data_IF_113514128511
#
_entry.id   IF_113514128511
#
_cell.length_a   1.000
_cell.length_b   1.000
_cell.length_c   1.000
_cell.angle_alpha   90.00
_cell.angle_beta   90.00
_cell.angle_gamma   90.00
#
_symmetry.space_group_name_H-M   'P 1'
#
loop_
_entity.id
_entity.type
_entity.pdbx_description
1 polymer ?
#
# COMPACT_ATOMS: atom_id res chain seq x y z
N UNK A 1 -27.73 -32.22 10.63
CA UNK A 1 -26.55 -32.33 10.29
C UNK A 1 -26.62 -30.90 8.91
N UNK A 2 -26.66 -29.33 9.02
CA UNK A 2 -26.67 -28.68 8.11
C UNK A 2 -25.22 -28.02 7.56
N UNK A 3 -24.86 -28.72 6.46
CA UNK A 3 -23.34 -27.92 5.76
C UNK A 3 -23.73 -26.51 5.64
N UNK A 4 -23.16 -25.43 6.38
CA UNK A 4 -22.92 -24.01 6.24
C UNK A 4 -21.77 -24.32 4.35
N UNK A 5 -22.35 -24.22 3.37
CA UNK A 5 -21.48 -23.97 2.49
C UNK A 5 -21.25 -22.23 2.23
N UNK A 6 -19.84 -22.34 2.70
CA UNK A 6 -19.25 -21.02 2.70
C UNK A 6 -19.19 -20.49 1.05
N UNK A 7 -20.64 -19.84 0.36
CA UNK A 7 -20.46 -19.49 -0.83
C UNK A 7 -18.79 -18.63 -1.12
N UNK A 8 -18.15 -19.16 -1.80
CA UNK A 8 -16.83 -18.29 -2.65
C UNK A 8 -17.63 -17.30 -3.58
N UNK A 9 -17.64 -16.29 -3.13
CA UNK A 9 -18.35 -15.18 -3.78
C UNK A 9 -17.58 -14.81 -5.61
N UNK A 10 -17.74 -15.01 -6.05
CA UNK A 10 -17.00 -15.00 -7.84
C UNK A 10 -16.85 -13.68 -7.99
N UNK A 11 -15.36 -13.60 -8.02
CA UNK A 11 -15.00 -12.31 -8.87
C UNK A 11 -15.52 -11.53 -9.60
N UNK A 12 -16.36 -10.69 -9.63
CA UNK A 12 -16.44 -10.06 -10.71
C UNK A 12 -15.62 -8.60 -11.37
N UNK A 13 -15.53 -8.96 -13.05
CA UNK A 13 -14.95 -7.60 -13.35
C UNK A 13 -14.96 -5.87 -13.27
N UNK A 14 -16.48 -5.86 -12.24
CA UNK A 14 -16.47 -4.76 -11.53
C UNK A 14 -16.15 -4.31 -10.52
N UNK A 15 -15.78 -5.53 -9.88
CA UNK A 15 -14.85 -5.09 -8.53
C UNK A 15 -13.26 -4.66 -8.04
N UNK A 16 -13.12 -4.40 -7.08
CA UNK A 16 -12.40 -3.14 -7.06
C UNK A 16 -11.52 -3.93 -6.34
N UNK A 17 -10.25 -4.98 -6.12
CA UNK A 17 -9.80 -5.84 -4.97
C UNK A 17 -8.65 -4.77 -4.49
N UNK A 18 -8.35 -5.07 -3.05
CA UNK A 18 -7.43 -4.68 -2.48
C UNK A 18 -6.05 -5.54 -1.58
N UNK A 19 -5.21 -5.19 -1.15
CA UNK A 19 -4.42 -6.41 -0.34
C UNK A 19 -5.03 -6.22 1.17
N UNK A 20 -5.61 -7.72 1.11
CA UNK A 20 -6.38 -8.04 2.25
C UNK A 20 -5.26 -8.03 3.21
N UNK A 21 -5.64 -8.36 4.82
CA UNK A 21 -6.69 -8.69 5.24
C UNK A 21 -8.03 -7.77 5.38
N UNK A 22 -9.51 -7.52 5.21
CA UNK A 22 -10.38 -6.99 6.08
C UNK A 22 -9.58 -5.68 6.94
N UNK A 23 -10.61 -4.82 7.37
CA UNK A 23 -9.43 -4.08 8.34
C UNK A 23 -8.64 -3.44 8.54
N UNK A 24 -7.39 -3.43 7.63
CA UNK A 24 -6.36 -3.16 7.14
C UNK A 24 -6.24 -2.19 6.55
N UNK A 25 -5.42 -1.32 6.62
CA UNK A 25 -4.94 0.31 6.15
C UNK A 25 -5.33 0.29 4.46
N UNK A 26 -4.43 -0.49 3.71
CA UNK A 26 -5.12 -0.83 2.53
C UNK A 26 -6.81 -0.62 2.34
N UNK A 27 -7.93 -2.00 3.30
CA UNK A 27 -8.85 -1.71 3.17
C UNK A 27 -9.32 -0.03 3.53
N UNK A 28 -9.04 -0.05 4.62
CA UNK A 28 -9.34 1.75 4.45
C UNK A 28 -8.81 2.76 3.30
N UNK A 29 -7.99 2.65 2.89
CA UNK A 29 -7.67 3.24 2.01
C UNK A 29 -8.50 2.98 0.76
N UNK A 30 -9.32 1.87 0.42
CA UNK A 30 -10.05 1.28 -0.97
C UNK A 30 -11.11 2.29 -0.48
N UNK A 31 -11.60 2.38 0.73
CA UNK A 31 -12.77 2.69 0.96
C UNK A 31 -13.10 4.40 1.18
N UNK A 32 -11.61 4.82 1.52
CA UNK A 32 -12.01 6.23 1.27
C UNK A 32 -12.24 6.63 -0.33
N UNK A 33 -11.32 5.54 -0.98
CA UNK A 33 -11.16 6.26 -2.53
C UNK A 33 -12.49 5.91 -3.31
N UNK A 34 -13.01 4.63 -3.18
CA UNK A 34 -14.18 4.14 -3.42
C UNK A 34 -15.49 3.73 -2.89
N UNK A 35 -15.39 4.17 -1.82
CA UNK A 35 -17.27 3.70 -0.66
C UNK A 35 -16.51 1.57 -0.45
N UNK A 36 -17.88 1.77 0.13
CA UNK A 36 -17.69 0.50 0.71
C UNK A 36 -18.11 -1.27 0.12
N UNK A 37 -18.34 -0.82 -1.29
CA UNK A 37 -19.10 -1.71 -2.15
C UNK A 37 -18.31 -2.21 -3.06
N UNK A 38 -18.41 -3.11 -3.83
CA UNK A 38 -17.88 -3.95 -4.80
C UNK A 38 -16.09 -4.00 -4.13
N UNK A 39 -16.18 -3.98 -3.16
CA UNK A 39 -14.68 -4.84 -3.21
C UNK A 39 -14.45 -5.72 -2.50
N UNK A 40 -12.84 -6.41 -2.69
CA UNK A 40 -13.00 -7.79 -2.34
C UNK A 40 -11.37 -7.60 -1.77
N UNK A 41 -11.01 -7.96 -0.69
CA UNK A 41 -9.79 -8.72 -0.19
C UNK A 41 -8.98 -9.41 -0.56
N UNK A 42 -8.37 -9.80 -1.21
CA UNK A 42 -7.48 -10.86 -1.72
C UNK A 42 -6.04 -10.71 -1.17
N UNK A 43 -5.18 -11.91 -1.43
CA UNK A 43 -3.78 -12.37 -0.39
C UNK A 43 -2.83 -11.93 -2.02
N UNK A 44 -2.02 -11.42 -1.60
CA UNK A 44 -0.85 -11.07 -2.74
C UNK A 44 -1.04 -11.88 -4.31
N UNK A 45 -0.54 -12.71 -4.29
CA UNK A 45 -0.76 -13.62 -5.09
C UNK A 45 -2.26 -13.77 -5.84
N UNK A 46 -3.01 -13.50 -5.06
CA UNK A 46 -4.68 -13.72 -5.66
C UNK A 46 -4.64 -12.64 -6.95
N UNK A 47 -4.39 -11.36 -5.95
CA UNK A 47 -4.46 -10.07 -6.27
C UNK A 47 -4.24 -9.75 -7.34
N UNK A 48 -2.80 -9.59 -8.05
CA UNK A 48 -1.63 -9.74 -8.73
C UNK A 48 -1.84 -10.98 -10.11
N UNK A 49 -2.81 -11.85 -9.61
CA UNK A 49 -3.55 -13.10 -10.37
C UNK A 49 -4.55 -12.52 -11.31
N UNK A 50 -5.76 -11.38 -10.63
CA UNK A 50 -7.09 -11.09 -10.68
C UNK A 50 -6.41 -9.93 -11.59
N UNK A 51 -5.71 -9.16 -11.26
CA UNK A 51 -5.57 -7.91 -12.50
C UNK A 51 -5.09 -8.51 -13.85
N UNK A 52 -4.06 -9.62 -13.76
CA UNK A 52 -3.49 -10.29 -15.23
C UNK A 52 -4.69 -10.55 -16.06
N UNK A 53 -5.25 -11.20 -15.20
CA UNK A 53 -6.24 -11.88 -15.95
C UNK A 53 -7.50 -11.41 -16.19
N UNK A 54 -7.88 -9.61 -16.10
CA UNK A 54 -8.58 -9.04 -16.03
C UNK A 54 -9.72 -9.29 -15.09
N UNK A 55 -10.19 -9.66 -14.17
CA UNK A 55 -11.12 -10.17 -13.44
C UNK A 55 -12.07 -9.70 -12.52
N UNK A 56 -11.02 -8.52 -11.79
CA UNK A 56 -11.31 -7.09 -11.45
C UNK A 56 -10.62 -5.88 -11.91
N UNK A 57 -11.44 -4.69 -11.92
CA UNK A 57 -11.46 -3.25 -12.34
C UNK A 57 -10.37 -2.49 -11.94
N UNK A 58 -9.62 -2.89 -11.18
CA UNK A 58 -8.80 -2.08 -10.26
C UNK A 58 -7.59 -3.08 -8.89
N UNK A 59 -7.01 -2.70 -8.62
CA UNK A 59 -6.64 -3.03 -7.68
C UNK A 59 -5.58 -1.98 -6.66
N UNK A 60 -6.07 -1.53 -5.25
CA UNK A 60 -5.11 -0.69 -4.37
C UNK A 60 -4.17 -1.46 -3.56
N UNK A 61 -2.96 -1.37 -3.76
CA UNK A 61 -1.47 -1.61 -2.89
C UNK A 61 -1.25 -0.48 -2.58
N UNK A 62 0.14 -1.13 -1.55
CA UNK A 62 0.92 -0.09 -0.46
C UNK A 62 1.89 0.41 -1.72
N UNK A 63 2.19 1.59 -2.02
CA UNK A 63 3.40 1.34 -2.86
C UNK A 63 4.93 2.10 -2.14
N UNK A 64 4.70 3.22 -1.47
CA UNK A 64 5.75 3.57 -0.40
C UNK A 64 4.99 3.97 1.00
N UNK A 65 6.08 3.90 1.66
CA UNK A 65 5.91 4.70 2.89
C UNK A 65 6.97 5.80 3.37
N UNK A 66 6.29 6.81 4.03
CA UNK A 66 7.60 7.93 4.55
C UNK A 66 8.35 7.02 5.83
N UNK A 67 8.44 5.81 5.89
CA UNK A 67 9.19 5.16 7.09
C UNK A 67 10.12 4.18 6.48
N UNK A 68 9.50 3.17 5.65
CA UNK A 68 10.84 2.31 4.87
C UNK A 68 10.62 2.71 3.36
N UNK A 69 10.13 3.50 3.08
CA UNK A 69 10.63 4.03 1.75
C UNK A 69 9.68 3.15 0.35
N UNK A 70 9.99 2.10 -0.51
CA UNK A 70 9.70 1.58 -1.30
C UNK A 70 9.32 0.14 -0.83
N UNK A 71 7.74 -0.47 -0.98
CA UNK A 71 7.26 -1.88 -0.07
C UNK A 71 7.50 -2.27 -1.26
N UNK A 72 7.49 -4.07 -0.70
CA UNK A 72 8.13 -4.81 -1.96
C UNK A 72 6.89 -5.35 -2.99
N UNK A 73 5.93 -4.50 -2.87
CA UNK A 73 4.77 -4.86 -4.29
C UNK A 73 5.36 -4.01 -5.58
N UNK A 74 6.27 -3.04 -5.24
CA UNK A 74 6.52 -2.50 -6.17
C UNK A 74 7.04 -3.29 -7.54
N UNK A 75 7.94 -4.07 -7.00
CA UNK A 75 8.65 -5.24 -7.66
C UNK A 75 7.26 -6.56 -8.41
N UNK A 76 6.20 -6.35 -7.87
CA UNK A 76 5.07 -7.55 -8.78
C UNK A 76 4.54 -6.21 -9.52
N UNK A 77 3.93 -5.07 -9.21
CA UNK A 77 3.79 -3.75 -9.97
C UNK A 77 4.66 -3.54 -11.33
N UNK A 78 5.98 -3.87 -11.15
CA UNK A 78 6.93 -3.71 -12.19
C UNK A 78 7.00 -5.30 -13.26
N UNK A 79 6.50 -5.98 -12.82
CA UNK A 79 6.23 -7.71 -13.40
C UNK A 79 4.97 -7.07 -14.11
N UNK A 80 4.45 -6.33 -14.17
CA UNK A 80 3.24 -6.19 -14.85
C UNK A 80 3.45 -5.83 -16.31
N UNK A 81 3.05 -5.96 -17.28
CA UNK A 81 3.00 -4.93 -18.59
C UNK A 81 2.09 -4.67 -19.30
N UNK A 82 0.67 -4.77 -19.43
CA UNK A 82 -0.40 -4.05 -19.40
C UNK A 82 -1.20 -3.74 -18.40
N UNK A 83 -0.78 -3.79 -17.09
CA UNK A 83 -1.62 -3.10 -15.76
C UNK A 83 -0.85 -1.44 -15.57
N UNK A 84 -1.15 -0.66 -15.10
CA UNK A 84 -0.87 1.14 -14.91
C UNK A 84 -0.99 1.05 -13.53
N UNK A 85 -0.31 2.08 -13.49
CA UNK A 85 -0.99 3.40 -11.89
C UNK A 85 -1.70 4.32 -12.69
N UNK A 86 -2.98 4.03 -11.92
CA UNK A 86 -4.04 4.96 -12.75
C UNK A 86 -4.68 5.96 -11.20
N UNK A 87 -3.66 5.69 -10.13
CA UNK A 87 -4.30 6.59 -9.23
C UNK A 87 -3.52 6.09 -7.99
N UNK A 88 -3.07 7.71 -6.81
CA UNK A 88 -2.66 7.28 -5.85
C UNK A 88 -3.45 7.85 -4.62
N UNK A 89 -3.00 7.53 -3.82
CA UNK A 89 -4.03 8.23 -2.68
C UNK A 89 -2.90 7.97 -1.21
N UNK A 90 -2.56 9.49 -0.88
CA UNK A 90 -1.48 9.08 0.46
C UNK A 90 -2.55 9.42 1.24
N UNK A 91 -1.96 8.95 2.59
CA UNK A 91 -2.99 8.86 4.02
C UNK A 91 -1.93 9.26 4.94
N UNK A 92 -2.07 9.87 5.80
CA UNK A 92 -1.06 9.75 7.36
C UNK A 92 -1.49 8.58 8.19
N UNK A 93 -0.79 7.78 9.08
CA UNK A 93 -1.67 6.41 9.60
C UNK A 93 -1.42 6.98 11.02
N UNK A 94 -3.05 6.59 11.55
CA UNK A 94 -2.71 6.89 13.13
C UNK A 94 -2.99 5.38 13.57
N UNK A 95 -2.27 4.88 14.85
CA UNK A 95 -3.11 3.66 15.53
C UNK A 95 -3.86 3.89 16.60
N UNK A 96 -4.71 3.01 16.52
CA UNK A 96 -5.44 2.75 17.99
C UNK A 96 -5.32 1.07 18.36
N UNK A 97 -5.48 1.31 19.86
CA UNK A 97 -4.84 0.28 20.68
C UNK A 97 -6.65 -0.54 20.74
N UNK A 98 -6.72 -1.55 20.02
CA UNK A 98 -7.64 -2.44 19.98
C UNK A 98 -7.94 -3.32 20.75
N UNK A 99 -9.15 -3.78 21.57
CA UNK A 99 -9.14 -4.55 22.16
C UNK A 99 -10.56 -5.20 22.46
N UNK A 100 -10.94 -6.34 22.90
CA UNK A 100 -11.94 -7.13 23.23
C UNK A 100 -13.11 -5.96 24.04
N UNK A 101 -14.30 -5.61 24.14
CA UNK A 101 -14.87 -5.02 24.78
C UNK A 101 -14.85 -5.28 26.20
N UNK A 102 -14.93 -4.46 27.01
CA UNK A 102 -14.38 -4.91 28.57
C UNK A 102 -13.35 -4.65 28.89
N UNK A 103 -11.69 -5.09 28.31
CA UNK A 103 -10.66 -5.31 27.97
C UNK A 103 -9.94 -3.62 28.96
N UNK A 104 -9.53 -3.64 29.90
CA UNK A 104 -9.05 -2.30 30.68
C UNK A 104 -7.32 -2.39 30.20
N UNK A 105 -6.71 -1.26 30.03
CA UNK A 105 -5.35 -1.33 29.54
C UNK A 105 -4.68 -1.78 30.33
N UNK A 106 -4.72 -1.78 31.97
CA UNK A 106 -3.55 -3.10 32.55
C UNK A 106 -3.73 -4.45 32.55
N UNK A 107 -5.01 -4.74 32.49
CA UNK A 107 -5.49 -6.47 31.77
C UNK A 107 -4.45 -6.56 30.68
N UNK A 108 -3.90 -5.95 29.81
CA UNK A 108 -3.18 -6.02 28.92
C UNK A 108 -1.76 -6.89 28.75
N UNK A 109 -1.69 -8.15 28.28
CA UNK A 109 -0.66 -8.54 28.16
C UNK A 109 0.54 -8.74 27.30
N UNK A 110 -0.33 -9.04 25.80
CA UNK A 110 0.24 -8.57 24.77
C UNK A 110 -0.39 -7.71 23.95
N UNK A 111 0.47 -7.31 22.49
CA UNK A 111 0.03 -6.17 21.86
C UNK A 111 0.76 -6.97 20.43
N UNK A 112 -0.23 -6.99 19.19
CA UNK A 112 -0.21 -7.73 18.08
C UNK A 112 -0.36 -6.21 17.02
N UNK A 113 1.06 -6.84 16.62
CA UNK A 113 0.64 -5.60 14.89
C UNK A 113 1.73 -6.01 13.85
N UNK A 114 1.54 -5.14 12.92
CA UNK A 114 2.17 -5.20 11.80
C UNK A 114 3.66 -4.66 12.33
N UNK A 115 5.05 -5.32 11.99
CA UNK A 115 6.53 -5.29 11.87
C UNK A 115 6.58 -3.55 12.11
N UNK A 116 6.26 -3.42 11.42
CA UNK A 116 6.75 -1.46 10.75
C UNK A 116 5.69 -0.85 12.22
N UNK A 117 4.47 -0.75 12.40
CA UNK A 117 4.09 -0.43 13.28
C UNK A 117 4.42 -0.33 15.09
N UNK A 118 4.86 -1.37 15.17
CA UNK A 118 5.54 -2.00 16.11
C UNK A 118 6.82 -1.12 16.61
N UNK A 119 7.63 -0.49 15.13
CA UNK A 119 8.84 0.12 15.44
C UNK A 119 8.46 1.38 15.74
N UNK A 120 7.47 2.13 14.88
CA UNK A 120 6.86 3.33 15.06
C UNK A 120 6.00 3.75 16.33
N UNK A 121 5.29 2.95 16.96
CA UNK A 121 4.52 3.23 18.30
C UNK A 121 5.35 2.37 19.40
N UNK A 122 6.65 2.04 18.94
CA UNK A 122 7.56 1.94 20.11
C UNK A 122 7.74 2.68 21.15
N UNK A 123 8.16 3.96 21.05
CA UNK A 123 8.01 4.89 22.43
C UNK A 123 7.24 5.19 23.33
N UNK A 124 5.71 5.08 22.38
CA UNK A 124 4.92 5.17 23.18
C UNK A 124 4.47 3.37 24.39
N UNK A 125 4.50 2.49 23.24
CA UNK A 125 4.94 1.29 24.35
C UNK A 125 5.39 1.18 25.71
N UNK A 126 7.06 1.84 25.31
CA UNK A 126 8.29 1.47 25.86
C UNK A 126 7.33 2.80 27.41
N UNK A 127 6.67 3.90 27.00
CA UNK A 127 6.56 4.72 28.09
C UNK A 127 5.14 4.39 28.50
N UNK A 128 4.57 3.73 28.17
CA UNK A 128 2.97 3.39 28.79
C UNK A 128 2.37 2.18 28.78
N UNK A 129 3.09 1.45 28.30
CA UNK A 129 3.11 -0.21 28.50
C UNK A 129 4.04 -1.28 28.22
N UNK A 130 5.36 -0.75 28.79
CA UNK A 130 6.77 -1.31 28.82
C UNK A 130 6.82 -2.55 29.27
N UNK A 131 5.89 -3.12 30.29
CA UNK A 131 6.10 -4.67 29.90
C UNK A 131 5.25 -5.84 29.32
N UNK A 132 4.83 -5.43 28.55
CA UNK A 132 3.71 -6.27 27.00
C UNK A 132 4.46 -6.88 26.73
N UNK A 133 4.08 -7.81 26.46
CA UNK A 133 4.81 -8.44 24.73
C UNK A 133 4.19 -8.06 23.52
N UNK A 134 5.30 -7.92 23.14
CA UNK A 134 5.05 -7.25 21.33
C UNK A 134 4.76 -8.47 20.11
N UNK A 135 3.95 -8.67 19.60
CA UNK A 135 4.24 -9.70 18.57
C UNK A 135 3.72 -9.46 17.25
N UNK A 136 4.34 -9.58 16.20
CA UNK A 136 4.28 -9.85 14.87
C UNK A 136 3.22 -10.07 14.67
N UNK A 137 2.16 -9.18 13.45
CA UNK A 137 1.06 -9.60 12.97
C UNK A 137 1.17 -9.35 11.24
N UNK A 138 0.84 -10.42 10.14
CA UNK A 138 1.24 -9.59 8.95
C UNK A 138 0.18 -8.71 8.77
N UNK A 139 -0.42 -7.54 9.59
CA UNK A 139 -0.91 -6.46 9.23
C UNK A 139 -2.55 -5.81 10.26
N UNK A 140 -2.21 -4.82 10.53
CA UNK A 140 -3.05 -4.32 11.67
C UNK A 140 -4.58 -5.07 11.69
N UNK A 141 -4.73 -5.13 10.85
CA UNK A 141 -6.55 -5.86 10.05
C UNK A 141 -6.24 -7.58 10.82
N UNK A 142 -5.44 -8.28 10.60
CA UNK A 142 -4.61 -9.01 10.72
C UNK A 142 -4.63 -9.32 12.46
N UNK A 143 -3.96 -8.25 13.36
CA UNK A 143 -3.72 -8.12 14.29
C UNK A 143 -5.22 -8.01 15.31
N UNK A 144 -6.22 -7.46 14.65
CA UNK A 144 -7.02 -7.30 14.85
C UNK A 144 -8.22 -8.19 14.94
N UNK A 145 -8.12 -9.50 14.27
CA UNK A 145 -8.97 -10.35 13.43
C UNK A 145 -8.55 -11.49 14.44
N UNK A 146 -7.04 -11.63 15.39
CA UNK A 146 -6.71 -12.37 15.99
C UNK A 146 -7.02 -12.14 17.08
N UNK A 147 -7.22 -10.67 17.72
CA UNK A 147 -7.81 -10.68 19.14
C UNK A 147 -8.97 -10.74 19.21
N UNK A 148 -10.06 -10.63 18.48
CA UNK A 148 -11.37 -10.83 18.43
C UNK A 148 -11.74 -12.30 18.11
N UNK A 149 -11.16 -12.75 17.35
CA UNK A 149 -11.19 -14.47 17.15
C UNK A 149 -10.38 -14.90 18.60
N UNK A 150 -9.53 -15.17 18.94
CA UNK A 150 -8.71 -15.51 20.14
C UNK A 150 -9.70 -15.87 21.41
N UNK A 151 -9.34 -16.76 21.49
CA UNK A 151 -9.62 -17.05 23.11
C UNK A 151 -8.98 -16.28 24.37
N UNK A 152 -7.90 -16.26 24.16
CA UNK A 152 -6.67 -15.62 25.12
C UNK A 152 -7.13 -14.10 25.31
N UNK A 153 -7.49 -14.20 27.05
CA UNK A 153 -7.41 -12.67 27.63
C UNK A 153 -6.35 -11.68 27.22
N UNK A 154 -6.51 -10.43 27.64
CA UNK A 154 -5.60 -9.89 27.55
C UNK A 154 -4.45 -9.20 25.72
N UNK A 155 -5.40 -9.45 25.18
CA UNK A 155 -4.63 -9.24 23.68
C UNK A 155 -5.11 -7.95 23.27
N UNK A 156 -4.15 -7.09 22.73
CA UNK A 156 -4.47 -5.46 22.05
C UNK A 156 -4.03 -6.33 20.80
N UNK A 157 -4.84 -5.25 19.78
CA UNK A 157 -4.38 -4.95 18.16
C UNK A 157 -3.73 -3.27 18.24
N UNK A 158 -2.94 -3.17 17.97
CA UNK A 158 -2.48 -2.00 17.18
C UNK A 158 -3.36 -1.91 15.75
N UNK A 159 -3.80 -0.99 15.49
CA UNK A 159 -4.19 -1.22 14.22
C UNK A 159 -5.06 -0.03 13.49
N UNK A 160 -5.81 0.04 12.35
CA UNK A 160 -6.72 1.23 12.14
C UNK A 160 -7.94 1.38 12.65
N UNK A 161 -8.30 2.69 13.39
CA UNK A 161 -9.21 2.64 14.12
C UNK A 161 -10.90 1.56 13.85
N UNK A 162 -10.80 1.80 12.08
CA UNK A 162 -11.85 1.11 11.28
C UNK A 162 -12.22 -0.56 11.59
N UNK A 163 -10.57 -1.01 12.37
CA UNK A 163 -11.19 -2.35 12.22
C UNK A 163 -11.62 -2.66 13.79
N UNK A 164 -11.62 -1.59 14.49
CA UNK A 164 -13.05 -1.92 15.65
C UNK A 164 -13.66 -2.39 15.68
N UNK A 165 -14.56 -1.25 14.62
CA UNK A 165 -16.10 -1.68 14.20
C UNK A 165 -16.34 -3.08 13.09
N UNK A 166 -15.19 -3.36 12.41
CA UNK A 166 -15.84 -4.84 11.54
C UNK A 166 -15.27 -5.81 12.37
N UNK A 167 -14.63 -6.24 13.39
CA UNK A 167 -14.14 -7.07 14.62
C UNK A 167 -14.58 -6.98 15.51
N UNK A 168 -15.68 -5.72 16.20
CA UNK A 168 -17.17 -5.72 17.24
C UNK A 168 -15.62 -5.76 18.68
N UNK A 169 -14.27 -4.82 18.29
CA UNK A 169 -13.36 -4.39 19.30
C UNK A 169 -13.23 -3.42 19.88
N UNK A 170 -13.15 -2.44 20.84
CA UNK A 170 -13.26 -1.41 21.57
C UNK A 170 -11.60 -0.92 21.10
N UNK A 171 -11.76 0.63 20.74
CA UNK A 171 -10.78 1.34 20.51
C UNK A 171 -10.18 1.81 22.19
N UNK A 172 -9.57 1.77 22.92
CA UNK A 172 -9.23 2.33 24.27
C UNK A 172 -8.06 3.55 24.15
N UNK A 173 -7.55 3.13 23.28
CA UNK A 173 -6.50 4.50 22.90
C UNK A 173 -6.42 4.47 21.19
N UNK A 174 -6.56 6.33 21.19
CA UNK A 174 -6.40 6.13 19.48
C UNK A 174 -5.11 7.37 19.21
N UNK A 175 -4.51 7.81 17.85
CA UNK A 175 -3.78 8.86 17.90
C UNK A 175 -2.38 8.46 18.41
N UNK A 176 -2.03 7.19 18.54
CA UNK A 176 -0.45 6.57 18.60
C UNK A 176 0.73 6.48 17.60
N UNK A 177 1.32 7.50 17.66
CA UNK A 177 1.63 7.64 16.60
C UNK A 177 3.09 8.59 16.90
N UNK A 178 4.14 8.49 16.67
CA UNK A 178 5.56 9.98 17.01
C UNK A 178 5.07 10.68 15.64
N UNK A 179 4.46 11.89 15.75
CA UNK A 179 4.48 12.88 14.87
C UNK A 179 3.57 12.35 13.72
N UNK A 180 3.59 13.06 12.53
CA UNK A 180 2.80 13.41 11.52
C UNK A 180 3.52 12.49 9.77
N UNK A 181 4.31 11.24 10.50
CA UNK A 181 5.63 10.66 9.80
C UNK A 181 5.62 10.08 9.20
N UNK A 182 4.56 9.03 9.69
CA UNK A 182 3.74 7.90 9.26
C UNK A 182 2.75 8.02 7.77
N UNK A 183 3.64 8.00 7.04
CA UNK A 183 2.09 8.46 5.57
C UNK A 183 2.51 7.06 4.18
N UNK A 184 1.68 6.20 4.05
CA UNK A 184 1.62 5.35 3.57
C UNK A 184 0.95 6.30 2.24
N UNK A 185 1.43 5.67 0.90
CA UNK A 185 1.08 6.38 -0.62
C UNK A 185 0.77 4.51 -0.89
N UNK A 186 -0.74 4.96 -1.05
CA UNK A 186 -1.21 3.67 -2.11
C UNK A 186 -1.09 4.26 -3.69
N UNK A 187 -0.94 2.92 -4.18
CA UNK A 187 -1.17 3.14 -5.66
C UNK A 187 -2.60 2.30 -6.10
N UNK A 188 -3.05 2.96 -7.06
CA UNK A 188 -4.58 1.88 -7.55
C UNK A 188 -3.69 1.32 -9.19
N UNK A 189 -4.34 0.24 -9.06
CA UNK A 189 -4.27 -0.10 -10.13
C UNK A 189 -5.10 -0.59 -11.15
N UNK A 190 -4.79 -0.39 -12.94
CA UNK A 190 -5.91 -0.57 -13.46
C UNK A 190 -5.42 -0.58 -15.13
N UNK A 191 -6.04 -0.73 -15.96
CA UNK A 191 -5.95 -1.22 -17.11
C UNK A 191 -5.58 -0.21 -17.97
N UNK A 192 -6.20 1.00 -18.04
CA UNK A 192 -6.75 2.38 -18.83
C UNK A 192 -6.05 3.22 -17.74
N UNK A 193 -4.70 4.31 -18.48
CA UNK A 193 -4.28 5.08 -18.12
C UNK A 193 -5.39 6.46 -18.16
N UNK A 194 -5.62 7.27 -17.12
CA UNK A 194 -7.18 8.29 -17.21
C UNK A 194 -6.58 8.99 -17.92
N UNK A 195 -7.33 10.28 -18.31
CA UNK A 195 -7.38 11.37 -19.48
C UNK A 195 -6.42 12.18 -18.24
N UNK A 196 -5.42 13.26 -18.86
CA UNK A 196 -4.90 14.46 -18.49
C UNK A 196 -5.90 15.04 -17.53
N UNK A 197 -5.38 15.79 -16.26
CA UNK A 197 -5.80 16.44 -15.47
C UNK A 197 -5.59 17.89 -15.10
N UNK A 198 -4.79 17.66 -16.08
CA UNK A 198 -4.66 19.57 -15.67
C UNK A 198 -3.11 19.40 -14.51
N UNK A 199 -3.31 18.61 -13.26
CA UNK A 199 -2.12 18.33 -12.25
C UNK A 199 -2.25 17.06 -12.11
N UNK A 200 -1.45 16.46 -13.15
CA UNK A 200 -0.73 15.12 -13.25
C UNK A 200 1.00 14.79 -12.39
N UNK A 201 0.56 13.17 -12.15
CA UNK A 201 2.12 12.41 -11.99
C UNK A 201 2.54 11.48 -13.08
N UNK A 202 3.41 11.44 -13.17
CA UNK A 202 3.62 9.96 -14.38
C UNK A 202 4.62 9.45 -13.41
N UNK A 203 4.63 7.87 -13.21
CA UNK A 203 5.84 6.94 -12.94
C UNK A 203 5.96 6.39 -14.09
N UNK A 204 7.44 6.46 -14.18
CA UNK A 204 8.54 5.63 -15.00
C UNK A 204 8.82 4.37 -13.82
N UNK A 205 9.72 3.91 -14.79
CA UNK A 205 10.65 2.67 -14.89
C UNK A 205 11.71 2.79 -15.45
N UNK A 206 12.69 3.50 -14.82
CA UNK A 206 13.83 3.31 -15.45
C UNK A 206 14.88 2.24 -15.71
N UNK A 207 15.46 1.67 -16.24
CA UNK A 207 16.31 0.21 -16.64
C UNK A 207 17.68 0.76 -16.99
N UNK A 208 18.59 0.69 -16.43
CA UNK A 208 19.68 1.05 -16.71
C UNK A 208 21.06 0.52 -16.13
N UNK A 209 22.40 0.35 -16.83
CA UNK A 209 23.91 0.15 -16.32
C UNK A 209 23.85 1.64 -15.66
N UNK A 210 25.43 1.23 -14.94
CA UNK A 210 26.17 2.62 -14.36
C UNK A 210 26.25 3.38 -14.87
N UNK A 211 26.71 3.03 -16.25
CA UNK A 211 27.09 4.01 -17.27
C UNK A 211 25.85 5.38 -17.58
N UNK A 212 24.46 4.68 -17.52
CA UNK A 212 23.34 4.96 -18.62
C UNK A 212 22.94 5.51 -17.75
N UNK A 213 22.67 5.37 -16.78
CA UNK A 213 22.30 5.75 -15.31
C UNK A 213 22.50 7.49 -15.53
N UNK A 214 23.30 8.47 -15.54
CA UNK A 214 23.69 10.00 -15.26
C UNK A 214 23.15 10.25 -16.63
N UNK A 215 23.16 10.18 -17.48
CA UNK A 215 22.66 10.23 -18.71
C UNK A 215 21.32 10.54 -18.76
N UNK A 216 20.84 9.12 -18.36
CA UNK A 216 19.11 9.34 -18.40
C UNK A 216 18.34 9.82 -17.49
N UNK A 217 18.85 10.19 -16.29
CA UNK A 217 18.49 11.06 -15.04
C UNK A 217 18.53 12.67 -15.55
N UNK A 218 19.48 12.87 -16.58
CA UNK A 218 19.54 14.06 -17.13
C UNK A 218 18.89 14.52 -17.98
N UNK A 219 18.65 13.18 -19.23
CA UNK A 219 17.69 13.78 -19.78
C UNK A 219 16.11 13.64 -19.53
N UNK A 220 15.45 13.02 -18.34
CA UNK A 220 14.94 13.25 -17.94
C UNK A 220 14.04 14.07 -16.97
N UNK A 221 15.41 14.88 -16.44
CA UNK A 221 14.94 16.35 -15.94
C UNK A 221 15.15 17.40 -16.77
N UNK A 222 15.56 17.35 -18.23
CA UNK A 222 15.18 18.01 -19.20
C UNK A 222 13.38 17.94 -19.60
N UNK A 223 12.88 17.35 -19.61
CA UNK A 223 11.87 16.47 -19.85
C UNK A 223 10.50 16.84 -19.31
N UNK A 224 11.22 16.79 -17.42
CA UNK A 224 10.04 16.85 -16.63
C UNK A 224 10.61 17.41 -15.17
N UNK A 225 9.92 17.64 -14.23
CA UNK A 225 10.59 18.02 -12.85
C UNK A 225 10.14 16.52 -11.93
N UNK A 226 11.36 16.27 -11.70
CA UNK A 226 11.40 14.89 -10.99
C UNK A 226 11.09 15.08 -9.29
N UNK A 227 10.25 14.37 -9.08
CA UNK A 227 9.40 14.61 -7.80
C UNK A 227 10.00 13.07 -7.05
N UNK A 228 10.14 12.14 -7.08
CA UNK A 228 10.88 11.07 -6.28
C UNK A 228 11.65 9.85 -7.19
N UNK A 229 12.64 9.28 -6.53
CA UNK A 229 13.35 8.42 -7.62
C UNK A 229 13.59 7.39 -6.30
N UNK A 230 13.03 5.72 -6.40
CA UNK A 230 13.10 4.46 -5.60
C UNK A 230 13.79 3.36 -6.60
N UNK A 231 14.85 3.26 -5.92
CA UNK A 231 15.62 2.27 -6.54
C UNK A 231 15.31 0.95 -6.15
N UNK A 232 14.88 0.17 -6.78
CA UNK A 232 14.59 -1.39 -6.99
C UNK A 232 15.81 -2.56 -7.40
N UNK A 233 16.13 -3.67 -7.15
CA UNK A 233 17.11 -4.66 -7.30
C UNK A 233 16.83 -5.12 -9.05
N UNK A 234 18.21 -4.96 -9.13
CA UNK A 234 18.46 -5.49 -10.66
C UNK A 234 18.19 -6.62 -11.13
N UNK A 235 18.06 -7.13 -10.33
CA UNK A 235 17.56 -9.04 -10.51
C UNK A 235 18.53 -10.01 -11.15
N UNK A 236 19.35 -9.06 -12.06
CA UNK A 236 20.13 -9.79 -13.16
C UNK A 236 21.89 -10.19 -12.95
N UNK A 237 21.81 -8.65 -12.72
CA UNK A 237 23.33 -8.20 -11.91
C UNK A 237 23.33 -7.34 -11.61
N UNK A 238 24.97 -6.87 -10.29
CA UNK A 238 24.92 -6.07 -9.45
C UNK A 238 25.18 -4.18 -10.91
N UNK A 239 25.65 -4.53 -11.21
CA UNK A 239 25.86 -3.40 -12.20
C UNK A 239 24.59 -3.14 -13.25
N UNK A 240 23.16 -3.94 -13.09
CA UNK A 240 21.84 -3.28 -13.70
C UNK A 240 21.18 -3.12 -12.45
N UNK A 241 20.85 -1.73 -12.65
CA UNK A 241 19.83 -0.99 -11.98
C UNK A 241 18.65 -0.60 -12.35
N UNK A 242 17.86 -0.62 -11.86
CA UNK A 242 15.88 -0.23 -12.09
C UNK A 242 15.77 0.56 -10.95
N UNK A 243 14.73 1.97 -11.86
CA UNK A 243 14.44 3.04 -10.76
C UNK A 243 13.35 3.42 -11.14
N UNK A 244 12.17 2.80 -10.03
CA UNK A 244 11.14 3.82 -10.09
C UNK A 244 10.81 4.90 -9.91
N UNK A 245 10.65 6.07 -10.97
CA UNK A 245 11.04 7.48 -11.24
C UNK A 245 9.17 8.08 -11.06
N UNK A 246 9.09 9.13 -10.14
CA UNK A 246 7.73 9.79 -10.38
C UNK A 246 8.22 11.23 -10.66
N UNK A 247 7.61 11.68 -11.93
CA UNK A 247 7.78 13.38 -12.64
C UNK A 247 6.34 13.85 -11.92
N UNK A 248 6.49 15.41 -12.53
CA UNK A 248 5.66 16.16 -12.43
C UNK A 248 4.72 16.34 -14.44
N UNK A 249 3.76 15.88 -14.50
CA UNK A 249 2.58 16.04 -15.67
C UNK A 249 2.26 14.80 -16.11
N UNK A 250 1.37 14.71 -17.34
CA UNK A 250 0.92 13.88 -17.99
C UNK A 250 2.12 12.39 -19.02
N UNK A 251 2.07 11.64 -19.13
CA UNK A 251 2.36 10.91 -20.61
C UNK A 251 2.66 11.68 -21.30
N UNK A 252 1.05 12.41 -21.86
CA UNK A 252 0.91 12.81 -23.41
C UNK A 252 1.04 14.13 -23.73
N UNK A 253 1.84 15.51 -22.52
CA UNK A 253 2.53 15.88 -22.91
C UNK A 253 3.74 15.73 -23.73
N UNK A 254 4.31 16.53 -24.37
CA UNK A 254 4.95 16.55 -25.57
C UNK A 254 6.27 16.38 -25.10
N UNK A 255 6.82 16.79 -24.38
CA UNK A 255 8.18 16.46 -23.85
C UNK A 255 8.81 15.18 -23.21
N UNK A 256 7.53 14.16 -22.32
CA UNK A 256 7.36 13.13 -21.68
C UNK A 256 7.09 12.53 -22.89
N UNK A 257 6.42 12.28 -23.43
CA UNK A 257 6.03 11.44 -24.60
C UNK A 257 7.21 11.26 -25.82
N UNK A 258 7.81 12.15 -25.95
CA UNK A 258 9.39 12.42 -26.81
C UNK A 258 10.05 11.73 -25.88
N UNK A 259 10.36 11.67 -24.83
CA UNK A 259 11.44 10.99 -23.94
C UNK A 259 10.75 9.45 -23.94
N UNK A 260 9.69 9.17 -23.64
CA UNK A 260 9.52 7.70 -23.76
C UNK A 260 9.13 6.86 -25.32
N UNK A 261 9.03 7.81 -25.89
CA UNK A 261 9.69 7.80 -27.76
C UNK A 261 10.90 7.15 -28.05
N UNK A 262 12.00 8.22 -27.51
CA UNK A 262 13.19 8.36 -27.95
C UNK A 262 14.47 7.11 -27.01
N UNK A 263 13.67 6.99 -25.84
CA UNK A 263 14.49 6.34 -24.74
C UNK A 263 13.58 5.07 -24.50
N UNK A 264 14.56 3.87 -25.41
CA UNK A 264 13.24 2.49 -24.81
C UNK A 264 14.33 1.69 -23.14
N UNK A 265 14.80 2.43 -22.52
CA UNK A 265 15.52 2.46 -21.35
C UNK A 265 14.02 3.01 -20.33
N UNK A 266 13.40 3.75 -20.61
CA UNK A 266 11.98 4.28 -20.05
C UNK A 266 10.91 3.24 -19.85
N UNK A 267 10.47 2.65 -19.24
CA UNK A 267 8.99 2.39 -19.14
C UNK A 267 7.85 3.24 -18.66
N UNK A 268 6.98 3.37 -19.26
CA UNK A 268 5.69 3.89 -18.67
C UNK A 268 5.13 2.64 -17.74
N UNK A 269 5.10 3.37 -16.49
CA UNK A 269 4.55 2.81 -15.84
C UNK A 269 2.96 3.08 -14.71
N UNK A 270 2.54 4.39 -15.30
CA UNK A 270 1.39 4.89 -15.30
C UNK A 270 1.52 6.78 -15.47
N UNK A 271 0.28 7.47 -15.45
CA UNK A 271 -0.08 8.85 -15.37
C UNK A 271 -1.02 8.32 -14.66
N UNK A 272 -1.54 10.02 -13.57
CA UNK A 272 -2.78 9.65 -13.29
C UNK A 272 -2.61 11.14 -11.97
N UNK A 273 -3.83 11.52 -11.88
CA UNK A 273 -4.12 13.11 -11.20
C UNK A 273 -2.71 12.80 -9.80
N UNK A 274 -2.40 14.15 -9.76
CA UNK A 274 -1.29 13.82 -8.50
C UNK A 274 -2.24 14.25 -7.51
N UNK A 275 -2.14 13.74 -6.24
CA UNK A 275 -2.71 13.90 -5.08
C UNK A 275 -2.06 14.87 -3.61
N UNK A 276 -0.18 15.10 -4.27
CA UNK A 276 0.25 16.22 -3.21
C UNK A 276 1.51 16.55 -3.73
#
# INVERSE_FOLDING_TARGET
MATLAMGVSSITSAQIAYLGPAGSWTHQACMDLFGDTNLVALDRQALFKALRAKTVAKACVPATTSVVGATPYLDDVLALETVHVVGEYPKALGYSLLVKPGTRKEDIRTVLAHPVALEEVKPWLDLEMPDVERQPAASGGAAAKSVAEGAASGMAAMGPPGAARLYGLTSIVSGIEEGPHNTTRWWVLGHAIPAPSGHDKTTLLLTVDEEGFQRSLQALAQSARVLAVYERPGKQSLDGHRYVIDVVGHASQPEIARLLADRAEFRLLGSYPRRY
#
